data_IF_496892613755
#
_entry.id   IF_496892613755
#
_cell.length_a   1.000
_cell.length_b   1.000
_cell.length_c   1.000
_cell.angle_alpha   90.00
_cell.angle_beta   90.00
_cell.angle_gamma   90.00
#
_symmetry.space_group_name_H-M   'P 1'
#
loop_
_entity.id
_entity.type
_entity.pdbx_description
1 polymer ?
#
# COMPACT_ATOMS: atom_id res chain seq x y z
N UNK A 1 -2.29 0.60 -13.68
CA UNK A 1 -0.64 0.74 -12.65
C UNK A 1 -1.46 2.28 -12.51
N UNK A 2 -1.02 3.57 -12.99
CA UNK A 2 -1.07 4.91 -12.62
C UNK A 2 -2.85 4.71 -11.78
N UNK A 3 -3.88 4.57 -12.37
CA UNK A 3 -5.08 4.38 -11.57
C UNK A 3 -4.98 3.72 -10.36
N UNK A 4 -4.70 2.37 -10.40
CA UNK A 4 -4.46 1.37 -9.02
C UNK A 4 -3.63 2.66 -7.82
N UNK A 5 -2.61 3.48 -8.46
CA UNK A 5 -1.40 3.89 -7.29
C UNK A 5 -2.16 5.00 -6.62
N UNK A 6 -3.48 5.55 -7.97
CA UNK A 6 -4.12 7.18 -8.00
C UNK A 6 -5.56 6.69 -6.54
N UNK A 7 -6.10 5.84 -6.73
CA UNK A 7 -7.55 4.83 -5.90
C UNK A 7 -6.33 4.67 -4.55
N UNK A 8 -5.02 3.85 -4.90
CA UNK A 8 -4.63 3.49 -3.47
C UNK A 8 -4.40 4.56 -2.75
N UNK A 9 -3.86 6.11 -3.11
CA UNK A 9 -3.62 6.99 -2.86
C UNK A 9 -4.66 7.97 -2.04
N UNK A 10 -5.73 7.94 -3.07
CA UNK A 10 -7.39 8.60 -2.34
C UNK A 10 -7.56 7.89 -1.21
N UNK A 11 -7.58 6.40 -1.27
CA UNK A 11 -8.19 5.44 0.00
C UNK A 11 -6.84 6.06 1.24
N UNK A 12 -5.70 5.48 1.12
CA UNK A 12 -5.15 5.38 2.63
C UNK A 12 -4.67 6.84 2.84
N UNK A 13 -4.82 7.92 1.91
CA UNK A 13 -4.57 9.48 2.37
C UNK A 13 -3.49 9.18 3.09
N UNK A 14 -3.40 9.85 4.09
CA UNK A 14 -2.16 10.46 5.35
C UNK A 14 -1.40 9.02 5.80
N UNK A 15 -2.08 7.73 5.52
CA UNK A 15 -1.60 6.65 6.16
C UNK A 15 -0.52 6.80 5.42
N UNK A 16 -0.12 6.71 4.06
CA UNK A 16 1.03 6.85 3.30
C UNK A 16 1.68 7.42 2.88
N UNK A 17 3.07 7.72 3.33
CA UNK A 17 4.00 8.76 2.41
C UNK A 17 4.24 9.02 0.63
N UNK A 18 3.69 7.54 0.62
CA UNK A 18 3.93 7.42 -1.42
C UNK A 18 4.06 6.47 -1.81
N UNK A 19 3.83 6.39 -3.08
CA UNK A 19 4.01 4.57 -3.35
C UNK A 19 4.92 4.74 -4.66
N UNK A 20 5.83 3.46 -4.33
CA UNK A 20 7.02 3.37 -5.69
C UNK A 20 6.47 2.24 -6.34
N UNK A 21 6.29 2.10 -7.68
CA UNK A 21 6.55 0.94 -8.33
C UNK A 21 7.55 0.16 -8.29
N UNK A 22 7.58 -1.13 -8.13
CA UNK A 22 8.78 -2.41 -8.12
C UNK A 22 8.89 -2.70 -9.01
N UNK A 23 7.97 -3.03 -10.08
CA UNK A 23 7.49 -3.85 -10.86
C UNK A 23 6.56 -3.89 -12.17
N UNK A 24 6.40 -4.58 -13.16
CA UNK A 24 5.08 -4.12 -13.96
C UNK A 24 3.60 -4.19 -13.40
N UNK A 25 3.72 -5.35 -12.21
CA UNK A 25 2.60 -5.47 -11.65
C UNK A 25 3.24 -5.38 -10.05
N UNK A 26 4.03 -4.82 -9.61
CA UNK A 26 4.40 -4.69 -8.13
C UNK A 26 4.33 -3.28 -7.25
N UNK A 27 3.78 -3.00 -6.28
CA UNK A 27 4.27 -1.51 -5.34
C UNK A 27 4.26 -1.83 -4.46
N UNK A 28 5.07 -0.82 -3.79
CA UNK A 28 5.14 -0.70 -2.63
C UNK A 28 4.65 0.63 -1.83
N UNK A 29 3.86 0.58 -1.15
CA UNK A 29 3.48 1.90 -0.02
C UNK A 29 3.73 1.61 1.12
N UNK A 30 5.07 2.97 0.77
CA UNK A 30 5.32 3.60 1.82
C UNK A 30 4.91 4.16 2.82
N UNK A 31 4.57 3.79 4.08
CA UNK A 31 4.16 3.91 5.80
C UNK A 31 4.49 5.18 5.99
N UNK A 32 3.53 5.99 6.31
CA UNK A 32 3.74 7.43 7.46
C UNK A 32 4.73 6.28 8.81
N UNK A 33 6.12 7.43 9.44
CA UNK A 33 6.81 7.24 10.47
C UNK A 33 5.71 6.95 11.34
N UNK A 34 4.75 7.04 11.76
CA UNK A 34 3.89 6.56 12.69
C UNK A 34 3.05 5.50 12.79
N UNK A 35 2.54 4.59 11.83
CA UNK A 35 2.05 4.08 10.91
C UNK A 35 2.26 2.53 11.61
N UNK A 36 1.46 2.05 11.97
CA UNK A 36 2.35 0.49 12.09
C UNK A 36 1.60 -0.27 11.03
N UNK A 37 2.18 -0.89 10.27
CA UNK A 37 1.75 -1.74 8.83
C UNK A 37 0.77 -2.63 9.67
N UNK A 38 0.33 -3.49 10.67
CA UNK A 38 -0.45 -4.45 11.13
C UNK A 38 -1.59 -4.56 11.18
N UNK A 39 -2.10 -3.17 11.97
CA UNK A 39 -3.38 -2.11 11.84
C UNK A 39 -3.94 -2.05 10.63
N UNK A 40 -2.83 -1.55 9.57
CA UNK A 40 -3.44 -0.89 8.33
C UNK A 40 -3.49 -2.17 7.34
N UNK A 41 -2.77 -3.45 7.30
CA UNK A 41 -3.00 -4.89 6.36
C UNK A 41 -3.91 -5.05 6.47
N UNK A 42 -4.92 -5.75 6.93
CA UNK A 42 -5.99 -6.12 7.64
C UNK A 42 -7.16 -5.39 6.82
N UNK A 43 -7.37 -4.63 7.05
CA UNK A 43 -8.56 -3.32 6.33
C UNK A 43 -8.10 -3.36 4.96
N UNK A 44 -6.50 -2.91 5.01
CA UNK A 44 -5.97 -2.60 3.64
C UNK A 44 -6.58 -4.12 2.65
N UNK A 45 -5.97 -5.21 2.95
CA UNK A 45 -6.32 -6.24 2.00
C UNK A 45 -7.63 -6.76 1.97
N UNK A 46 -8.78 -6.22 2.86
CA UNK A 46 -9.91 -6.27 2.58
C UNK A 46 -10.31 -5.48 0.90
N UNK A 47 -9.89 -4.06 1.41
CA UNK A 47 -10.29 -3.24 0.52
C UNK A 47 -9.24 -3.46 -0.54
N UNK A 48 -8.02 -3.49 -0.51
CA UNK A 48 -7.59 -3.85 -1.73
C UNK A 48 -8.10 -4.64 -2.75
N UNK A 49 -8.72 -5.83 -2.79
CA UNK A 49 -9.44 -6.64 -3.28
C UNK A 49 -10.93 -6.41 -3.91
N UNK A 50 -11.63 -5.65 -3.22
CA UNK A 50 -12.41 -4.59 -3.67
C UNK A 50 -11.81 -3.71 -4.97
N UNK A 51 -10.46 -3.10 -4.85
CA UNK A 51 -10.45 -1.91 -5.69
C UNK A 51 -9.69 -2.33 -6.86
N UNK A 52 -9.10 -3.76 -6.34
CA UNK A 52 -8.14 -4.27 -7.68
C UNK A 52 -8.95 -4.86 -8.56
N UNK A 53 -10.18 -5.27 -7.82
CA UNK A 53 -10.84 -6.80 -8.92
C UNK A 53 -10.02 -8.05 -8.59
N UNK A 54 -11.35 -9.23 -8.73
CA UNK A 54 -10.49 -10.27 -8.73
C UNK A 54 -9.63 -10.85 -9.73
N UNK A 55 -9.46 -9.94 -11.16
CA UNK A 55 -8.90 -10.33 -12.10
C UNK A 55 -7.33 -9.62 -12.19
N UNK A 56 -6.92 -8.27 -11.02
CA UNK A 56 -5.87 -7.96 -11.33
C UNK A 56 -4.53 -8.30 -10.36
N UNK A 57 -3.86 -9.26 -11.41
CA UNK A 57 -2.40 -9.80 -10.53
C UNK A 57 -1.72 -9.10 -10.55
N UNK A 58 -1.60 -7.99 -9.23
CA UNK A 58 -0.75 -6.93 -8.74
C UNK A 58 -0.54 -7.40 -7.26
N UNK A 59 0.72 -7.30 -7.18
CA UNK A 59 1.26 -7.30 -5.30
C UNK A 59 1.69 -6.47 -5.27
N UNK A 60 1.08 -6.00 -4.07
CA UNK A 60 1.53 -5.02 -3.07
C UNK A 60 1.89 -5.05 -1.46
N UNK A 61 3.34 -4.47 -1.62
CA UNK A 61 4.25 -4.40 -0.01
C UNK A 61 3.54 -3.37 0.57
N UNK A 62 3.25 -3.69 1.90
CA UNK A 62 3.82 -2.20 2.95
C UNK A 62 4.96 -2.59 3.49
N UNK A 63 5.63 -0.76 2.87
CA UNK A 63 7.12 -1.23 3.48
C UNK A 63 6.58 0.75 4.94
N UNK A 64 6.59 -0.19 6.32
CA UNK A 64 7.70 1.27 7.27
C UNK A 64 8.83 1.02 7.33
N UNK A 65 8.94 2.62 7.41
CA UNK A 65 10.23 3.02 7.52
C UNK A 65 10.75 3.17 9.12
N UNK A 66 10.20 2.35 10.45
CA UNK A 66 10.53 2.27 11.23
C UNK A 66 11.95 2.05 11.52
N UNK A 67 13.27 3.01 11.63
CA UNK A 67 14.31 3.05 11.73
C UNK A 67 14.62 2.15 13.00
N UNK A 68 15.69 1.09 13.21
CA UNK A 68 15.16 0.44 13.89
C UNK A 68 15.34 0.42 15.72
N UNK A 69 15.17 0.07 16.41
CA UNK A 69 15.38 -0.21 18.00
C UNK A 69 17.19 -1.18 17.45
N UNK A 70 17.74 0.16 18.47
CA UNK A 70 19.13 0.27 18.77
C UNK A 70 19.00 0.51 20.43
#
# INVERSE_FOLDING_TARGET
MEELTMELKAFLGSLIRGTAIKGPAEINLLMAENEEPVRSTAVLNAHIVEIIGELTLAKINLVSTRRGFK
#
